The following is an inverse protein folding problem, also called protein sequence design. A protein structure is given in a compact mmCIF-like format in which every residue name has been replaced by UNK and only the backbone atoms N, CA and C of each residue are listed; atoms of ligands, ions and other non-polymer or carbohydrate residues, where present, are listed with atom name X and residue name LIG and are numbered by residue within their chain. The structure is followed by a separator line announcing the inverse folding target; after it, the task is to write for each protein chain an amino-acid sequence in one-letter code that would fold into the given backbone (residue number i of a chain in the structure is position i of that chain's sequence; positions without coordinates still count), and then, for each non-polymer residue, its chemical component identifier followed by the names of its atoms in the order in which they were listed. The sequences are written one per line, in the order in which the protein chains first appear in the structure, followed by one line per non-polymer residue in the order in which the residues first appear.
data_IF_789955993251
#
_entry.id   IF_789955993251
#
_cell.length_a   1.000
_cell.length_b   1.000
_cell.length_c   1.000
_cell.angle_alpha   90.00
_cell.angle_beta   90.00
_cell.angle_gamma   90.00
#
_symmetry.space_group_name_H-M   'P 1'
#
loop_
_entity.id
_entity.type
_entity.pdbx_description
1 polymer ?
#
# COMPACT_ATOMS: atom_id res chain seq x y z
N UNK A 1 11.43 -39.41 -5.22
CA UNK A 1 11.86 -37.98 -3.79
C UNK A 1 12.28 -36.79 -4.84
N UNK A 2 11.36 -35.59 -4.85
CA UNK A 2 11.72 -34.49 -5.63
C UNK A 2 12.70 -34.01 -4.52
N UNK A 3 13.95 -33.24 -4.87
CA UNK A 3 14.54 -32.21 -3.98
C UNK A 3 14.24 -30.86 -3.82
N UNK A 4 15.09 -30.29 -2.65
CA UNK A 4 14.73 -29.08 -1.98
C UNK A 4 14.36 -27.66 -2.89
N UNK A 5 13.43 -27.29 -3.05
CA UNK A 5 13.14 -25.95 -3.97
C UNK A 5 14.27 -24.94 -3.39
N UNK A 6 14.71 -24.34 -4.16
CA UNK A 6 15.74 -22.96 -3.93
C UNK A 6 14.69 -22.30 -3.13
N UNK A 7 15.18 -21.79 -1.81
CA UNK A 7 14.56 -20.37 -1.30
C UNK A 7 14.84 -19.32 -1.78
N UNK A 8 13.52 -18.50 -1.84
CA UNK A 8 13.99 -17.47 -2.67
C UNK A 8 14.91 -16.37 -2.14
N UNK A 9 15.30 -15.20 -2.83
CA UNK A 9 15.71 -13.98 -2.43
C UNK A 9 15.70 -13.01 -1.95
N UNK A 10 15.75 -12.63 -1.14
CA UNK A 10 15.17 -11.49 -0.08
C UNK A 10 14.94 -10.58 -1.12
N UNK A 11 14.01 -9.64 -1.57
CA UNK A 11 13.58 -8.52 -2.31
C UNK A 11 13.49 -7.34 -1.61
N UNK A 12 14.50 -7.53 -0.06
CA UNK A 12 14.63 -6.11 0.28
C UNK A 12 16.56 -6.37 0.71
N UNK A 13 17.00 -5.25 -0.34
CA UNK A 13 18.29 -5.23 0.47
C UNK A 13 18.27 -4.59 1.59
N UNK A 14 19.36 -3.90 2.53
CA UNK A 14 19.30 -3.20 3.82
C UNK A 14 18.83 -1.36 3.56
N UNK A 15 17.80 -1.27 3.61
CA UNK A 15 17.46 0.19 3.87
C UNK A 15 18.10 0.81 4.50
N UNK A 16 19.00 1.57 4.11
CA UNK A 16 19.77 2.89 4.77
C UNK A 16 19.00 3.24 5.93
N UNK A 17 18.42 3.15 6.95
CA UNK A 17 18.09 3.89 7.52
C UNK A 17 18.93 5.49 7.61
N UNK A 18 18.50 6.14 6.78
CA UNK A 18 19.13 7.57 6.87
C UNK A 18 18.51 7.99 8.10
N UNK A 19 19.04 7.73 9.51
CA UNK A 19 19.17 8.84 10.27
C UNK A 19 19.57 10.01 10.06
N UNK A 20 19.33 11.21 10.15
CA UNK A 20 19.77 12.99 10.57
C UNK A 20 19.87 13.21 8.93
N UNK A 21 19.55 13.98 8.93
CA UNK A 21 19.50 15.31 7.52
C UNK A 21 20.07 16.43 8.31
N UNK A 22 21.54 16.00 7.80
CA UNK A 22 22.66 16.90 8.02
C UNK A 22 22.50 17.92 7.30
N UNK A 23 22.03 18.96 6.82
CA UNK A 23 22.49 20.04 6.08
C UNK A 23 23.98 20.88 6.38
N UNK A 24 25.06 20.91 5.18
CA UNK A 24 26.05 21.23 5.33
C UNK A 24 26.27 22.64 4.11
N UNK A 25 25.63 23.77 4.33
CA UNK A 25 26.33 25.26 3.88
C UNK A 25 27.48 25.35 3.47
N UNK A 26 28.37 25.26 2.35
CA UNK A 26 29.55 26.25 2.31
C UNK A 26 30.36 25.74 1.30
N UNK A 27 30.65 26.17 0.17
CA UNK A 27 32.05 26.25 -0.10
C UNK A 27 32.58 25.68 -1.26
N UNK A 28 32.96 26.69 -2.45
CA UNK A 28 33.39 26.01 -3.69
C UNK A 28 35.08 26.74 -3.57
N UNK A 29 35.75 25.02 -4.48
CA UNK A 29 36.99 25.30 -4.82
C UNK A 29 37.33 24.95 -5.92
N UNK A 30 37.16 24.88 -7.28
CA UNK A 30 37.38 24.53 -8.49
C UNK A 30 39.06 23.88 -8.25
N UNK A 31 39.29 22.56 -8.64
CA UNK A 31 40.91 21.99 -9.53
C UNK A 31 40.62 21.20 -10.34
N UNK A 32 40.98 21.02 -11.66
CA UNK A 32 41.41 20.17 -12.71
C UNK A 32 42.60 20.38 -13.29
N UNK A 33 43.33 18.95 -13.46
CA UNK A 33 43.90 19.22 -14.60
C UNK A 33 43.68 17.63 -15.19
N UNK A 34 43.14 18.42 -16.97
CA UNK A 34 44.05 17.77 -18.12
C UNK A 34 44.67 16.34 -18.39
N UNK A 35 44.65 16.02 -19.84
CA UNK A 35 45.20 15.70 -20.59
C UNK A 35 44.00 14.10 -21.31
N UNK A 36 43.85 13.70 -22.25
CA UNK A 36 44.57 14.15 -23.66
C UNK A 36 43.22 13.67 -24.65
N UNK A 37 43.34 14.49 -25.91
CA UNK A 37 43.02 14.21 -27.10
C UNK A 37 42.50 12.63 -27.61
N UNK A 38 40.93 12.66 -28.38
CA UNK A 38 40.09 11.58 -29.57
C UNK A 38 41.47 11.20 -30.55
N UNK A 39 40.45 10.97 -31.87
CA UNK A 39 40.42 11.51 -33.24
C UNK A 39 39.37 10.72 -33.28
N UNK A 40 38.35 11.74 -34.17
CA UNK A 40 37.03 11.84 -35.10
C UNK A 40 37.28 10.90 -36.19
N UNK A 41 36.45 10.03 -36.61
CA UNK A 41 36.60 9.76 -38.04
C UNK A 41 34.88 9.43 -38.38
N UNK A 42 34.66 9.80 -39.61
CA UNK A 42 32.97 10.13 -39.96
C UNK A 42 32.53 9.18 -40.84
N UNK A 43 31.48 8.54 -41.44
CA UNK A 43 30.56 7.81 -41.69
C UNK A 43 30.38 7.37 -43.31
N UNK A 44 29.90 6.25 -43.71
CA UNK A 44 29.27 6.40 -45.17
C UNK A 44 27.64 5.64 -44.69
N UNK A 45 26.99 5.93 -45.72
CA UNK A 45 25.83 5.73 -46.75
C UNK A 45 25.11 4.35 -46.51
N UNK A 46 24.06 4.45 -46.49
CA UNK A 46 22.97 3.30 -47.15
C UNK A 46 23.28 2.74 -48.34
N UNK A 47 22.35 2.00 -48.79
CA UNK A 47 21.48 1.74 -49.62
C UNK A 47 20.27 0.93 -50.21
N UNK A 48 19.51 1.51 -50.61
CA UNK A 48 17.77 0.95 -50.81
C UNK A 48 17.86 -0.84 -51.40
N UNK A 49 16.55 -1.32 -51.02
CA UNK A 49 16.00 -2.43 -51.20
C UNK A 49 14.70 -3.06 -50.95
N UNK A 50 13.28 -2.52 -51.57
CA UNK A 50 12.46 -3.68 -50.99
C UNK A 50 11.80 -3.96 -52.68
N UNK A 51 10.84 -4.46 -52.55
CA UNK A 51 9.90 -5.41 -51.65
C UNK A 51 9.50 -7.15 -52.28
N UNK A 52 8.94 -7.58 -51.25
CA UNK A 52 8.15 -8.66 -51.43
C UNK A 52 6.93 -8.61 -50.70
N UNK A 53 6.04 -8.70 -51.11
CA UNK A 53 4.50 -8.98 -50.62
C UNK A 53 3.82 -10.54 -50.82
N UNK A 54 3.72 -10.98 -49.50
CA UNK A 54 2.52 -11.94 -49.40
C UNK A 54 1.74 -11.96 -48.69
N UNK A 55 0.32 -12.28 -48.98
CA UNK A 55 -1.10 -12.08 -48.17
C UNK A 55 -1.13 -12.86 -46.86
N UNK A 56 -1.91 -11.49 -45.86
CA UNK A 56 -1.92 -11.94 -44.42
C UNK A 56 -3.59 -11.64 -44.96
N UNK A 57 -4.70 -12.54 -44.78
CA UNK A 57 -5.48 -12.63 -44.56
C UNK A 57 -6.40 -11.75 -43.53
N UNK A 58 -7.56 -10.84 -44.64
CA UNK A 58 -8.61 -10.52 -43.41
C UNK A 58 -9.24 -11.29 -42.58
N UNK A 59 -8.81 -10.79 -41.60
CA UNK A 59 -9.42 -10.95 -40.32
C UNK A 59 -10.61 -9.74 -39.76
N UNK A 60 -11.75 -9.91 -39.75
CA UNK A 60 -13.08 -9.27 -39.52
C UNK A 60 -12.96 -8.50 -38.13
N UNK A 61 -13.37 -7.06 -38.29
CA UNK A 61 -13.38 -6.09 -37.26
C UNK A 61 -14.23 -7.16 -36.13
N UNK A 62 -13.44 -7.09 -34.81
CA UNK A 62 -13.76 -8.00 -33.81
C UNK A 62 -15.10 -6.90 -32.99
N UNK A 63 -16.35 -6.60 -32.92
CA UNK A 63 -17.16 -5.69 -32.76
C UNK A 63 -16.80 -5.35 -30.75
N UNK A 64 -16.72 -4.02 -30.56
CA UNK A 64 -16.76 -4.01 -29.24
C UNK A 64 -17.65 -4.04 -28.32
N UNK A 65 -16.73 -5.41 -27.64
CA UNK A 65 -17.78 -5.52 -26.36
C UNK A 65 -18.34 -4.15 -25.43
N UNK A 66 -19.06 -4.73 -24.61
CA UNK A 66 -19.72 -3.44 -24.01
C UNK A 66 -18.67 -2.78 -22.82
N UNK A 67 -18.20 -1.72 -22.89
CA UNK A 67 -17.70 -0.43 -22.55
C UNK A 67 -18.60 -0.63 -21.23
N UNK A 68 -18.24 -1.24 -19.46
CA UNK A 68 -19.02 -1.03 -18.76
C UNK A 68 -18.49 0.42 -18.49
N UNK A 69 -18.94 2.00 -18.83
CA UNK A 69 -18.97 2.49 -17.99
C UNK A 69 -20.09 2.52 -16.35
N UNK A 70 -19.06 2.12 -15.60
CA UNK A 70 -19.81 2.33 -14.13
C UNK A 70 -19.63 4.18 -14.06
N UNK A 71 -20.65 4.56 -13.61
CA UNK A 71 -20.76 5.85 -13.32
C UNK A 71 -19.94 5.96 -11.93
N UNK A 72 -18.64 6.66 -11.75
CA UNK A 72 -19.02 7.09 -10.47
C UNK A 72 -20.06 7.89 -9.83
N UNK A 73 -20.23 7.12 -8.44
CA UNK A 73 -20.99 7.98 -8.14
C UNK A 73 -20.64 9.13 -7.83
N UNK A 74 -22.37 9.94 -7.69
CA UNK A 74 -22.18 11.14 -7.23
C UNK A 74 -21.31 11.63 -6.17
N UNK A 75 -20.83 12.33 -5.62
CA UNK A 75 -19.95 12.99 -4.64
C UNK A 75 -21.24 13.39 -3.25
N UNK A 76 -21.99 12.69 -3.27
CA UNK A 76 -22.60 12.96 -1.98
C UNK A 76 -21.61 12.52 -0.80
N UNK A 77 -21.95 13.39 -0.03
CA UNK A 77 -20.75 13.55 1.11
C UNK A 77 -21.08 12.36 1.95
N UNK A 78 -19.55 11.58 2.14
CA UNK A 78 -19.89 10.53 3.34
C UNK A 78 -19.74 11.13 4.44
N UNK A 79 -20.65 11.08 5.16
CA UNK A 79 -21.39 11.42 6.83
C UNK A 79 -20.41 10.94 7.94
N UNK A 80 -19.44 10.56 7.97
CA UNK A 80 -18.92 9.74 9.03
C UNK A 80 -19.90 10.09 10.75
N UNK A 81 -19.81 9.62 11.10
CA UNK A 81 -20.42 9.65 12.43
C UNK A 81 -20.17 9.76 13.66
N UNK A 82 -18.51 10.09 13.36
CA UNK A 82 -17.31 10.72 14.31
C UNK A 82 -16.51 9.34 15.27
N UNK A 83 -15.68 9.89 15.39
CA UNK A 83 -14.88 9.18 16.16
C UNK A 83 -15.60 8.21 17.57
N UNK A 84 -15.04 6.81 17.27
CA UNK A 84 -16.11 5.98 17.84
C UNK A 84 -14.87 5.82 19.55
N UNK A 85 -13.81 6.34 19.49
CA UNK A 85 -13.63 6.48 20.67
C UNK A 85 -12.44 7.85 21.23
N UNK A 86 -12.62 8.79 22.08
CA UNK A 86 -11.63 9.96 22.06
C UNK A 86 -10.53 9.79 22.79
N UNK A 87 -10.58 8.98 23.69
CA UNK A 87 -9.02 8.47 24.80
C UNK A 87 -8.80 7.87 24.28
N UNK A 88 -7.18 7.97 24.06
CA UNK A 88 -5.81 7.48 23.38
C UNK A 88 -5.65 7.90 21.91
N UNK A 89 -7.12 8.14 21.32
CA UNK A 89 -6.92 8.23 19.85
C UNK A 89 -6.45 9.70 19.68
N UNK A 90 -5.33 10.37 18.37
CA UNK A 90 -5.57 11.96 17.86
C UNK A 90 -6.68 11.91 17.37
N UNK A 91 -7.00 13.61 17.08
CA UNK A 91 -7.79 13.62 16.52
C UNK A 91 -7.93 13.68 14.89
N UNK A 92 -9.62 12.82 14.29
CA UNK A 92 -9.41 12.39 13.08
C UNK A 92 -9.08 10.86 13.15
N UNK A 93 -9.02 10.16 14.10
CA UNK A 93 -8.71 8.93 14.61
C UNK A 93 -9.95 7.71 14.91
N UNK A 94 -9.60 7.05 14.72
CA UNK A 94 -10.36 5.44 14.58
C UNK A 94 -11.90 6.62 14.75
N UNK A 95 -12.49 6.65 13.12
CA UNK A 95 -13.77 7.06 12.98
C UNK A 95 -14.48 6.13 12.29
N UNK A 96 -15.65 6.31 12.51
CA UNK A 96 -16.83 5.23 11.86
C UNK A 96 -17.82 6.03 10.90
N UNK A 97 -17.80 5.02 10.06
CA UNK A 97 -19.19 5.74 8.93
C UNK A 97 -20.09 4.68 8.79
N UNK A 98 -21.03 4.80 9.12
CA UNK A 98 -22.08 3.60 9.00
C UNK A 98 -22.59 3.38 7.92
N UNK A 99 -23.15 2.05 7.62
CA UNK A 99 -23.51 1.59 6.03
C UNK A 99 -24.73 2.59 6.04
N UNK A 100 -24.21 2.49 4.33
CA UNK A 100 -25.58 4.01 3.92
C UNK A 100 -26.43 2.87 3.04
N UNK A 101 -26.35 1.23 2.69
CA UNK A 101 -27.22 0.35 2.39
C UNK A 101 -28.11 -0.52 3.15
N UNK A 102 -28.49 -1.75 3.16
CA UNK A 102 -29.02 -2.72 4.70
C UNK A 102 -28.21 -3.34 5.19
N UNK A 103 -28.15 -2.71 6.57
CA UNK A 103 -26.89 -2.82 7.32
C UNK A 103 -26.59 -4.65 7.70
N UNK A 104 -25.45 -5.13 7.12
CA UNK A 104 -24.61 -6.61 7.34
C UNK A 104 -24.64 -6.77 8.94
N UNK A 105 -24.49 -5.89 9.59
CA UNK A 105 -23.95 -5.92 10.86
C UNK A 105 -22.84 -6.40 11.10
N UNK A 106 -21.71 -6.09 10.01
CA UNK A 106 -20.24 -6.48 9.78
C UNK A 106 -19.18 -5.25 9.98
N UNK A 107 -18.63 -5.02 10.52
CA UNK A 107 -17.68 -3.81 10.92
C UNK A 107 -16.37 -4.12 9.42
N UNK A 108 -15.36 -3.45 9.01
CA UNK A 108 -14.63 -3.40 8.23
C UNK A 108 -13.80 -2.51 8.87
N UNK A 109 -12.61 -2.64 9.61
CA UNK A 109 -11.58 -1.93 9.57
C UNK A 109 -10.60 -1.58 8.54
N UNK A 110 -10.42 -0.15 8.22
CA UNK A 110 -9.69 0.69 6.89
C UNK A 110 -8.56 1.17 7.53
N UNK A 111 -7.48 0.52 7.88
CA UNK A 111 -5.80 1.30 7.81
C UNK A 111 -5.43 2.06 6.71
N UNK A 112 -5.26 3.16 6.80
CA UNK A 112 -4.88 4.14 6.06
C UNK A 112 -3.44 4.11 6.56
N UNK A 113 -1.91 3.10 6.24
CA UNK A 113 -0.31 3.18 6.76
C UNK A 113 -0.24 4.51 6.11
N UNK A 114 0.89 4.61 7.38
CA UNK A 114 1.49 6.03 7.84
C UNK A 114 0.75 7.00 8.55
N UNK A 115 1.31 8.54 8.32
CA UNK A 115 0.41 9.21 8.35
C UNK A 115 1.60 10.70 9.74
N UNK A 116 0.60 11.93 9.85
CA UNK A 116 1.51 12.90 10.04
C UNK A 116 3.04 12.55 10.05
N UNK A 117 3.49 12.39 11.55
CA UNK A 117 5.21 12.36 12.31
C UNK A 117 5.73 11.58 10.70
N UNK A 118 4.85 9.74 10.14
CA UNK A 118 5.33 9.17 9.59
C UNK A 118 4.91 9.24 8.01
N UNK A 119 5.54 9.86 7.20
CA UNK A 119 5.29 10.13 5.73
C UNK A 119 5.35 9.11 5.02
N UNK A 120 6.09 8.09 5.21
CA UNK A 120 6.52 6.90 4.60
C UNK A 120 7.44 7.09 3.46
N UNK A 121 7.39 6.55 2.80
CA UNK A 121 8.17 6.31 0.84
C UNK A 121 7.59 7.35 0.70
N UNK A 122 9.02 7.84 0.22
CA UNK A 122 9.06 9.69 -0.99
C UNK A 122 8.57 8.40 -2.76
N UNK A 123 7.81 9.43 -3.36
CA UNK A 123 8.12 9.01 -4.51
C UNK A 123 7.56 10.22 -5.72
N UNK A 124 8.18 9.91 -7.10
CA UNK A 124 7.87 10.84 -8.09
C UNK A 124 6.98 10.61 -9.36
N UNK A 125 6.33 10.78 -9.21
CA UNK A 125 5.02 10.83 -10.53
C UNK A 125 6.02 11.29 -12.10
N UNK A 126 5.55 10.19 -13.11
CA UNK A 126 6.12 10.43 -14.40
C UNK A 126 5.98 12.30 -14.79
N UNK A 127 5.12 13.18 -14.31
CA UNK A 127 4.81 13.90 -14.67
C UNK A 127 5.97 15.08 -13.76
N UNK A 128 6.82 14.11 -13.20
CA UNK A 128 7.61 15.13 -11.69
C UNK A 128 7.19 15.54 -10.38
N UNK A 129 5.70 15.53 -9.88
CA UNK A 129 4.88 15.80 -8.87
C UNK A 129 5.89 14.59 -7.56
N UNK A 130 6.31 15.18 -6.56
CA UNK A 130 6.79 14.42 -5.55
C UNK A 130 5.12 13.85 -4.66
N UNK A 131 4.96 13.05 -4.14
CA UNK A 131 3.83 11.93 -3.31
C UNK A 131 4.75 11.48 -2.43
N UNK A 132 3.80 11.74 -1.25
CA UNK A 132 4.52 10.92 0.44
C UNK A 132 3.35 9.19 -0.03
N UNK A 133 3.61 8.54 0.13
CA UNK A 133 3.18 7.30 1.05
C UNK A 133 1.49 7.52 1.78
N UNK A 134 1.95 8.13 2.76
CA UNK A 134 0.70 8.79 4.01
C UNK A 134 -0.11 9.60 3.41
N UNK A 135 -0.24 10.37 2.24
CA UNK A 135 -1.01 10.82 1.46
C UNK A 135 -1.72 9.91 0.93
N UNK A 136 -1.10 9.03 0.28
CA UNK A 136 -1.53 8.22 -0.97
C UNK A 136 -2.31 7.04 -0.17
N UNK A 137 -2.24 6.24 0.45
CA UNK A 137 -2.63 5.50 1.69
C UNK A 137 -3.94 6.29 2.12
N UNK A 138 -4.30 7.20 2.31
CA UNK A 138 -5.21 8.28 3.02
C UNK A 138 -6.18 8.55 1.90
N UNK A 139 -5.90 8.77 0.77
CA UNK A 139 -7.20 9.11 -0.61
C UNK A 139 -7.36 7.65 -1.00
N UNK A 140 -6.26 6.38 -0.87
CA UNK A 140 -6.86 5.21 -1.56
C UNK A 140 -8.03 4.67 -0.34
N UNK A 141 -7.51 4.95 1.12
CA UNK A 141 -8.50 4.14 1.58
C UNK A 141 -9.95 5.03 2.10
N UNK A 142 -9.90 6.54 1.82
CA UNK A 142 -11.15 7.43 1.91
C UNK A 142 -12.09 6.94 0.46
N UNK A 143 -11.47 6.55 -0.87
CA UNK A 143 -11.88 6.19 -1.68
C UNK A 143 -13.00 4.77 -1.74
N UNK A 144 -12.36 3.87 -0.67
CA UNK A 144 -13.02 2.66 -0.42
C UNK A 144 -14.25 2.37 0.36
N UNK A 145 -14.24 3.75 1.68
CA UNK A 145 -15.14 3.92 2.39
C UNK A 145 -16.76 4.03 1.67
N UNK A 146 -16.86 5.06 0.79
CA UNK A 146 -18.36 4.69 -0.09
C UNK A 146 -18.98 3.08 -0.61
N UNK A 147 -17.89 2.41 -1.08
CA UNK A 147 -18.14 1.73 -1.70
C UNK A 147 -18.32 0.17 -0.65
N UNK A 148 -17.80 0.59 0.65
CA UNK A 148 -17.89 -0.51 1.09
C UNK A 148 -19.32 -0.03 2.17
N UNK A 149 -19.97 1.35 2.41
CA UNK A 149 -20.62 1.72 3.13
C UNK A 149 -22.27 0.86 2.22
N UNK A 150 -21.92 1.44 0.59
CA UNK A 150 -23.29 1.08 -0.30
C UNK A 150 -23.33 -0.63 -0.56
N UNK A 151 -22.46 -1.50 0.15
CA UNK A 151 -22.27 -2.73 0.53
C UNK A 151 -23.02 -2.94 1.85
N UNK A 152 -23.64 -2.40 2.49
CA UNK A 152 -23.87 -2.41 3.50
C UNK A 152 -23.18 -2.48 5.19
N UNK A 153 -21.86 -2.55 4.94
CA UNK A 153 -20.92 -2.37 5.45
C UNK A 153 -20.49 -1.26 6.97
N UNK A 154 -20.48 -0.73 7.71
CA UNK A 154 -20.29 -0.08 8.78
C UNK A 154 -18.65 -0.45 8.20
N UNK A 155 -18.02 1.19 8.19
CA UNK A 155 -16.36 1.09 7.90
C UNK A 155 -15.89 1.41 9.45
N UNK A 156 -14.73 1.41 9.90
CA UNK A 156 -13.74 2.35 10.98
C UNK A 156 -12.60 1.86 10.37
N UNK A 157 -11.94 3.84 10.09
CA UNK A 157 -10.59 4.08 9.82
C UNK A 157 -9.97 4.19 10.72
N UNK A 158 -8.78 4.08 10.35
CA UNK A 158 -7.53 4.25 11.49
C UNK A 158 -7.20 5.83 11.85
N UNK A 159 -7.43 6.50 10.53
CA UNK A 159 -7.23 7.85 10.36
C UNK A 159 -8.20 8.42 9.15
N UNK A 160 -8.56 9.67 9.21
CA UNK A 160 -9.35 10.65 8.34
C UNK A 160 -8.63 11.88 7.85
N UNK A 161 -7.48 12.10 8.20
CA UNK A 161 -6.67 13.47 7.93
C UNK A 161 -5.09 12.63 7.98
N UNK A 162 -4.26 13.56 7.74
CA UNK A 162 -2.66 13.39 7.47
C UNK A 162 -2.20 13.77 9.32
N UNK A 163 -2.52 12.41 10.07
CA UNK A 163 -2.43 12.62 11.79
C UNK A 163 -1.72 11.14 12.15
N UNK A 164 -0.67 10.82 12.78
CA UNK A 164 -0.74 9.93 13.63
C UNK A 164 -2.40 9.32 14.19
N UNK A 165 -2.40 7.96 14.67
CA UNK A 165 -3.63 7.01 15.38
C UNK A 165 -3.60 7.72 16.31
N UNK A 166 -2.16 7.29 17.23
CA UNK A 166 -2.29 7.40 18.65
C UNK A 166 -1.57 9.14 19.10
N UNK A 167 -2.30 9.56 20.02
CA UNK A 167 -1.93 11.08 20.72
C UNK A 167 -0.92 10.60 21.04
N UNK A 168 0.05 11.65 20.33
CA UNK A 168 1.40 11.92 20.64
C UNK A 168 1.85 12.42 22.01
N UNK A 169 3.07 12.56 22.63
CA UNK A 169 3.25 12.88 24.04
C UNK A 169 5.19 12.88 24.13
N UNK A 170 5.75 13.55 24.93
CA UNK A 170 6.93 13.57 25.53
C UNK A 170 7.63 12.33 24.96
N UNK A 171 8.62 12.38 24.11
CA UNK A 171 9.69 11.44 23.95
C UNK A 171 9.09 10.28 22.78
N UNK A 172 7.86 10.34 22.08
CA UNK A 172 7.27 9.43 21.09
C UNK A 172 7.48 10.33 19.27
N UNK A 173 8.42 11.68 19.61
CA UNK A 173 8.53 12.29 18.93
C UNK A 173 10.16 12.85 18.63
N UNK A 174 10.54 13.21 17.78
CA UNK A 174 12.02 13.67 17.49
C UNK A 174 11.99 14.53 16.22
N UNK A 175 12.14 15.50 16.03
CA UNK A 175 11.90 16.76 15.30
C UNK A 175 11.44 16.80 14.24
N UNK A 176 9.78 16.39 15.14
CA UNK A 176 8.47 15.82 13.72
C UNK A 176 8.09 15.08 13.87
N UNK A 177 9.23 13.76 13.68
CA UNK A 177 9.20 12.29 13.07
C UNK A 177 9.09 11.28 14.28
N UNK A 178 8.28 10.41 13.74
CA UNK A 178 8.28 8.93 15.21
C UNK A 178 9.56 9.07 15.56
N UNK A 179 9.70 8.40 17.33
CA UNK A 179 10.92 7.49 17.49
C UNK A 179 10.09 6.18 17.47
N UNK A 180 11.28 5.52 17.88
CA UNK A 180 10.70 3.65 17.51
C UNK A 180 9.75 3.50 18.84
N UNK A 181 9.83 4.08 20.38
CA UNK A 181 8.61 3.95 20.95
C UNK A 181 6.97 4.90 20.15
N UNK A 182 7.01 6.05 19.53
CA UNK A 182 6.30 6.33 19.50
C UNK A 182 5.50 6.06 17.72
N UNK A 183 6.49 5.24 17.07
CA UNK A 183 5.79 4.11 16.21
C UNK A 183 5.25 3.28 16.76
N UNK A 184 5.82 2.39 17.56
CA UNK A 184 5.40 1.52 17.99
C UNK A 184 3.66 1.74 18.84
N UNK A 185 3.97 2.96 19.60
CA UNK A 185 2.87 3.14 20.05
C UNK A 185 1.58 3.58 19.24
N UNK A 186 1.93 3.94 18.09
CA UNK A 186 0.80 4.48 17.21
C UNK A 186 0.29 2.91 15.98
N UNK A 187 1.26 2.42 16.11
CA UNK A 187 0.97 0.94 15.20
C UNK A 187 -0.15 0.30 16.13
N UNK A 188 0.38 0.07 17.79
CA UNK A 188 -0.29 -0.63 18.35
C UNK A 188 -1.67 0.44 18.91
N UNK A 189 -1.84 1.47 18.44
CA UNK A 189 -3.35 2.47 18.32
C UNK A 189 -3.93 1.91 17.45
N UNK A 190 -3.54 1.74 16.37
CA UNK A 190 -4.50 0.87 15.18
C UNK A 190 -5.01 -0.34 15.39
N UNK A 191 -4.21 -1.16 15.70
CA UNK A 191 -4.66 -2.94 16.00
C UNK A 191 -5.65 -2.29 17.44
N UNK A 192 -5.63 -1.28 18.63
CA UNK A 192 -6.76 -1.21 19.53
C UNK A 192 -8.15 -0.56 18.81
N UNK A 193 -7.71 0.33 18.01
CA UNK A 193 -8.86 0.64 17.37
C UNK A 193 -9.91 -0.61 16.32
N UNK A 194 -8.97 -0.92 15.55
CA UNK A 194 -9.66 -2.36 14.76
C UNK A 194 -10.57 -3.63 16.20
N UNK A 195 -9.96 -3.48 17.42
CA UNK A 195 -10.77 -4.18 18.40
C UNK A 195 -11.51 -3.74 19.08
N UNK A 196 -11.69 -2.42 19.23
CA UNK A 196 -12.69 -1.23 19.80
C UNK A 196 -13.94 -1.80 18.86
N UNK A 197 -13.81 -1.51 17.50
CA UNK A 197 -14.69 -1.35 16.50
C UNK A 197 -15.27 -2.70 16.53
N UNK A 198 -14.70 -3.74 16.61
CA UNK A 198 -14.85 -5.32 16.81
C UNK A 198 -15.04 -5.55 15.15
N UNK A 199 -13.74 -5.51 14.22
CA UNK A 199 -13.83 -5.41 13.23
C UNK A 199 -13.96 -6.96 12.81
N UNK A 200 -14.35 -7.21 11.73
CA UNK A 200 -14.63 -8.70 11.26
C UNK A 200 -13.85 -8.83 10.57
N UNK A 201 -12.99 -8.15 9.88
CA UNK A 201 -11.44 -7.65 9.16
C UNK A 201 -10.71 -6.87 9.29
N UNK A 202 -9.14 -6.52 9.62
CA UNK A 202 -8.57 -5.33 9.36
C UNK A 202 -7.92 -5.47 7.89
N UNK A 203 -7.73 -4.01 7.34
CA UNK A 203 -6.87 -4.35 6.13
C UNK A 203 -6.50 -3.09 6.32
N UNK A 204 -4.89 -3.25 6.12
CA UNK A 204 -4.68 -1.84 5.82
C UNK A 204 -3.70 -1.74 4.32
N UNK A 205 -3.91 -0.45 4.09
CA UNK A 205 -3.37 -0.12 2.17
C UNK A 205 -2.06 0.73 2.55
N UNK A 206 -0.68 0.29 2.17
CA UNK A 206 0.80 0.81 2.19
C UNK A 206 0.63 0.84 0.23
N UNK A 207 2.59 1.61 0.21
CA UNK A 207 2.53 1.71 -0.99
C UNK A 207 4.32 0.95 -0.77
N UNK A 208 4.52 0.13 -1.98
CA UNK A 208 5.74 -0.51 -1.94
C UNK A 208 6.78 0.93 -2.49
N UNK A 209 8.11 0.54 -1.71
CA UNK A 209 9.19 1.35 -2.32
C UNK A 209 10.44 0.34 -2.57
N UNK A 210 11.24 1.53 -3.22
CA UNK A 210 12.61 0.41 -3.35
C UNK A 210 13.83 0.97 -3.89
N UNK A 211 15.24 0.87 -3.58
CA UNK A 211 15.87 1.65 -4.21
C UNK A 211 16.49 1.77 -5.64
N UNK A 212 15.40 0.94 -6.56
CA UNK A 212 15.59 0.84 -7.87
C UNK A 212 14.37 1.79 -8.15
N UNK A 213 14.03 2.74 -8.93
CA UNK A 213 12.84 3.13 -9.95
C UNK A 213 12.02 2.53 -10.67
N UNK A 214 13.28 1.18 -10.95
CA UNK A 214 12.36 0.00 -11.87
C UNK A 214 12.06 -0.69 -11.22
N UNK A 215 11.74 -0.91 -9.98
CA UNK A 215 10.88 -2.14 -8.75
C UNK A 215 9.75 -1.33 -9.26
N UNK A 216 8.84 -2.58 -9.30
CA UNK A 216 7.46 -2.66 -9.76
C UNK A 216 6.43 -4.05 -9.02
N UNK A 217 5.05 -3.79 -8.99
CA UNK A 217 4.12 -4.68 -8.82
C UNK A 217 3.35 -4.61 -7.23
N UNK A 218 2.68 -5.46 -7.50
CA UNK A 218 1.68 -5.45 -6.28
C UNK A 218 1.97 -6.55 -5.50
N UNK A 219 2.60 -6.55 -4.01
CA UNK A 219 2.59 -7.34 -2.96
C UNK A 219 1.57 -7.28 -2.03
N UNK A 220 0.57 -8.41 -1.58
CA UNK A 220 -0.35 -8.69 -0.34
C UNK A 220 0.49 -9.32 0.68
N UNK A 221 0.43 -8.54 2.04
CA UNK A 221 1.05 -9.59 2.99
C UNK A 221 -0.15 -9.83 4.08
N UNK A 222 0.18 -11.30 4.80
CA UNK A 222 -0.52 -11.72 5.94
C UNK A 222 0.19 -12.23 7.35
N UNK A 223 -0.17 -12.07 8.29
CA UNK A 223 0.82 -13.22 9.50
C UNK A 223 0.33 -14.41 9.17
N UNK A 224 1.18 -15.27 9.04
CA UNK A 224 1.03 -17.18 9.04
C UNK A 224 0.46 -17.73 10.92
N UNK A 225 1.20 -16.98 12.03
CA UNK A 225 1.05 -17.47 13.15
C UNK A 225 -0.10 -17.13 14.34
N UNK A 226 -0.97 -16.20 13.60
CA UNK A 226 -2.17 -16.15 14.03
C UNK A 226 -3.00 -17.34 14.44
N UNK A 227 -4.04 -17.23 15.58
CA UNK A 227 -4.82 -18.41 15.54
C UNK A 227 -5.80 -18.52 14.12
N UNK A 228 -5.37 -17.04 13.77
CA UNK A 228 -7.02 -17.38 11.89
C UNK A 228 -5.80 -16.92 11.39
N UNK A 229 -4.87 -17.47 11.16
CA UNK A 229 -3.49 -17.14 10.13
C UNK A 229 -4.36 -17.88 8.66
N UNK A 230 -5.52 -19.17 8.58
CA UNK A 230 -5.79 -19.30 7.65
C UNK A 230 -6.84 -18.50 6.84
N UNK A 231 -7.84 -18.08 7.24
CA UNK A 231 -8.38 -16.24 7.56
C UNK A 231 -7.83 -15.17 6.77
N UNK A 232 -6.57 -15.06 7.55
CA UNK A 232 -5.49 -13.86 6.96
C UNK A 232 -5.34 -14.30 5.58
N UNK A 233 -4.78 -15.41 5.54
CA UNK A 233 -4.53 -15.77 4.25
C UNK A 233 -5.12 -16.07 3.18
N UNK A 234 -6.71 -15.99 3.59
CA UNK A 234 -8.01 -16.24 2.64
C UNK A 234 -8.28 -14.98 2.33
N UNK A 235 -7.85 -14.00 3.40
CA UNK A 235 -8.82 -12.33 2.95
C UNK A 235 -7.08 -11.88 2.30
N UNK A 236 -5.88 -12.47 2.41
CA UNK A 236 -4.71 -11.73 1.82
C UNK A 236 -5.13 -12.03 0.07
N UNK A 237 -5.60 -13.50 -0.48
CA UNK A 237 -5.59 -13.62 -1.23
C UNK A 237 -6.41 -13.24 -2.26
N UNK A 238 -8.05 -12.91 -1.87
CA UNK A 238 -8.95 -12.01 -2.18
C UNK A 238 -8.64 -11.16 -2.62
N UNK A 239 -8.22 -10.52 -1.40
CA UNK A 239 -7.52 -8.67 -1.67
C UNK A 239 -6.27 -8.69 -2.67
N UNK A 240 -5.25 -10.03 -2.89
CA UNK A 240 -4.54 -9.71 -4.18
C UNK A 240 -5.29 -10.03 -5.26
N UNK A 241 -6.20 -10.91 -5.27
CA UNK A 241 -6.86 -10.99 -6.75
C UNK A 241 -7.79 -10.22 -7.29
N UNK A 242 -8.52 -9.33 -6.67
CA UNK A 242 -9.72 -8.21 -6.97
C UNK A 242 -9.07 -7.18 -7.00
N UNK A 243 -7.82 -6.79 -6.25
CA UNK A 243 -7.42 -4.90 -6.90
C UNK A 243 -6.29 -5.45 -7.93
N UNK A 244 -5.64 -6.45 -7.82
CA UNK A 244 -4.62 -6.74 -9.09
C UNK A 244 -5.76 -6.61 -10.35
N UNK A 245 -6.79 -7.28 -10.53
CA UNK A 245 -7.37 -7.31 -11.12
C UNK A 245 -8.35 -6.47 -11.71
N UNK A 246 -8.18 -5.43 -10.71
CA UNK A 246 -9.16 -3.97 -10.96
C UNK A 246 -8.26 -3.39 -11.89
N UNK A 247 -6.76 -3.12 -11.15
CA UNK A 247 -6.00 -2.12 -11.79
C UNK A 247 -5.64 -3.30 -13.04
N UNK A 248 -5.18 -4.01 -13.38
CA UNK A 248 -4.94 -4.44 -14.36
C UNK A 248 -6.41 -4.67 -15.82
N UNK A 249 -7.25 -4.13 -15.21
CA UNK A 249 -8.93 -3.82 -16.26
C UNK A 249 -8.80 -3.38 -16.67
N UNK A 250 -7.36 -1.89 -15.87
CA UNK A 250 -7.41 -0.69 -16.42
C UNK A 250 -6.09 -0.92 -17.65
N UNK A 251 -5.62 -2.03 -18.04
CA UNK A 251 -4.13 -1.90 -18.64
C UNK A 251 -3.16 -1.69 -18.19
N UNK A 252 -3.27 -0.82 -17.35
CA UNK A 252 -1.33 -0.83 -16.41
C UNK A 252 -0.67 -1.81 -16.40
N UNK A 253 -1.16 -3.28 -16.90
CA UNK A 253 -0.32 -4.34 -16.60
C UNK A 253 0.70 -4.73 -15.50
N UNK A 254 -0.01 -4.25 -13.93
CA UNK A 254 0.81 -4.49 -12.89
C UNK A 254 1.65 -5.53 -12.57
N UNK A 255 2.92 -5.97 -12.13
CA UNK A 255 3.87 -6.99 -12.17
C UNK A 255 2.86 -7.68 -10.91
N UNK A 256 2.68 -8.81 -10.83
CA UNK A 256 2.51 -9.97 -9.81
C UNK A 256 3.62 -10.59 -8.90
N UNK A 257 3.35 -10.21 -7.61
CA UNK A 257 4.88 -10.51 -6.51
C UNK A 257 4.11 -11.35 -5.61
N UNK A 258 2.86 -11.66 -6.01
CA UNK A 258 1.99 -12.77 -5.32
C UNK A 258 1.67 -12.06 -3.81
N UNK A 259 0.92 -13.27 -3.15
CA UNK A 259 0.56 -13.24 -1.51
C UNK A 259 2.14 -13.55 -0.87
N UNK A 260 2.59 -13.16 0.19
CA UNK A 260 3.44 -13.53 1.24
C UNK A 260 3.26 -13.53 2.54
N UNK A 261 3.82 -14.36 3.44
CA UNK A 261 3.73 -13.75 5.05
C UNK A 261 4.72 -12.51 5.04
N UNK A 262 4.54 -11.80 6.40
CA UNK A 262 4.56 -10.29 6.74
C UNK A 262 6.57 -11.11 7.13
N UNK A 263 6.85 -12.22 7.49
CA UNK A 263 8.04 -12.73 8.21
C UNK A 263 8.80 -12.82 6.74
N UNK A 264 7.89 -13.51 5.66
CA UNK A 264 9.53 -13.49 4.44
C UNK A 264 9.18 -12.50 3.76
N UNK A 265 8.20 -11.84 3.77
CA UNK A 265 8.77 -10.13 2.96
C UNK A 265 9.83 -9.45 3.59
N UNK A 266 9.78 -10.21 5.03
CA UNK A 266 11.07 -8.96 5.94
C UNK A 266 10.38 -8.26 6.18
N UNK A 267 9.45 -7.83 7.00
CA UNK A 267 8.59 -6.96 7.49
C UNK A 267 9.77 -5.44 8.28
N UNK A 268 9.60 -4.69 8.01
CA UNK A 268 10.45 -3.23 7.86
C UNK A 268 10.28 -3.15 9.40
N UNK A 269 11.54 -3.11 10.25
CA UNK A 269 11.51 -2.74 11.57
C UNK A 269 11.93 -1.54 12.14
N UNK A 270 11.26 -1.14 12.90
CA UNK A 270 11.11 0.12 13.52
C UNK A 270 12.55 0.40 14.15
N UNK A 271 12.87 -0.75 15.16
CA UNK A 271 14.39 -0.86 15.67
C UNK A 271 14.82 -1.46 16.13
N UNK A 272 16.01 -2.93 16.96
CA UNK A 272 16.23 -3.99 16.77
C UNK A 272 15.37 -4.52 17.48
N UNK A 273 14.45 -4.20 18.72
CA UNK A 273 13.56 -4.73 19.30
C UNK A 273 12.03 -5.29 18.15
N UNK A 274 12.10 -4.49 17.28
CA UNK A 274 11.46 -4.99 16.43
C UNK A 274 12.09 -5.63 15.09
N UNK A 275 12.75 -5.89 14.76
CA UNK A 275 13.35 -7.07 14.01
C UNK A 275 13.78 -8.47 14.98
N UNK A 276 14.03 -8.18 16.16
CA UNK A 276 13.73 -8.80 16.74
C UNK A 276 12.47 -10.09 16.87
N UNK A 277 11.08 -9.24 16.66
CA UNK A 277 10.12 -9.48 17.22
C UNK A 277 9.80 -10.04 15.54
N UNK A 278 10.31 -9.31 14.53
CA UNK A 278 10.42 -10.22 13.08
C UNK A 278 8.55 -10.66 12.56
N UNK A 279 7.90 -9.39 12.52
CA UNK A 279 6.61 -9.58 12.04
C UNK A 279 5.83 -8.11 11.96
N UNK A 280 4.95 -7.92 11.19
CA UNK A 280 4.50 -6.31 11.38
C UNK A 280 3.59 -6.50 12.27
N UNK A 281 3.86 -5.32 13.57
CA UNK A 281 3.06 -4.96 14.71
C UNK A 281 1.72 -5.04 14.69
N UNK A 282 1.36 -4.43 13.67
CA UNK A 282 -0.32 -4.58 13.16
C UNK A 282 -1.26 -6.13 12.95
N UNK A 283 -0.45 -6.82 12.25
CA UNK A 283 -0.76 -8.11 11.87
C UNK A 283 -0.28 -9.45 12.80
N UNK A 284 1.15 -9.09 13.48
CA UNK A 284 1.83 -10.32 13.80
C UNK A 284 0.99 -10.92 15.76
N UNK A 285 1.25 -11.59 15.72
CA UNK A 285 0.79 -12.14 17.16
C UNK A 285 1.29 -11.31 18.31
N UNK A 286 0.84 -11.69 19.75
CA UNK A 286 1.42 -10.98 21.03
C UNK A 286 3.08 -11.11 21.26
N UNK A 287 3.42 -10.70 21.64
CA UNK A 287 4.83 -11.15 22.60
C UNK A 287 5.34 -10.65 23.69
N UNK A 288 5.54 -11.09 24.24
CA UNK A 288 6.03 -10.54 25.56
C UNK A 288 6.61 -9.83 25.94
N UNK A 289 6.75 -8.56 26.58
CA UNK A 289 7.60 -7.17 26.66
C UNK A 289 7.85 -6.50 25.02
N UNK A 290 7.47 -6.71 24.26
CA UNK A 290 7.08 -5.70 23.25
C UNK A 290 5.37 -5.69 22.40
N UNK A 291 4.74 -6.39 21.95
CA UNK A 291 3.22 -6.03 21.56
C UNK A 291 2.33 -7.02 22.61
N UNK A 292 2.05 -6.26 23.17
CA UNK A 292 0.84 -6.85 24.28
C UNK A 292 -0.63 -7.55 23.85
N UNK A 293 -1.19 -6.07 22.61
CA UNK A 293 -2.75 -6.00 22.71
C UNK A 293 -2.85 -6.36 21.13
N UNK A 294 -2.45 -7.50 20.22
CA UNK A 294 -2.58 -7.68 19.14
C UNK A 294 -3.98 -7.00 18.60
N UNK A 295 -3.85 -7.34 17.02
CA UNK A 295 -5.53 -7.37 16.17
C UNK A 295 -5.92 -8.71 16.91
N UNK A 296 -7.64 -8.69 16.76
CA UNK A 296 -8.23 -9.94 17.09
C UNK A 296 -8.92 -10.48 15.89
N UNK A 297 -8.98 -10.00 15.08
CA UNK A 297 -9.53 -10.28 13.58
C UNK A 297 -8.38 -11.05 12.20
N UNK A 298 -8.97 -11.85 11.33
CA UNK A 298 -7.91 -11.73 10.18
C UNK A 298 -8.22 -10.58 9.13
N UNK A 299 -6.48 -10.29 9.36
CA UNK A 299 -5.70 -8.80 8.59
C UNK A 299 -4.72 -9.34 7.51
N UNK A 300 -4.65 -8.39 6.84
CA UNK A 300 -3.92 -8.49 5.83
C UNK A 300 -3.16 -6.71 5.07
N UNK A 301 -2.21 -6.62 4.67
CA UNK A 301 -1.69 -5.33 4.38
C UNK A 301 -1.73 -5.16 2.67
N UNK A 302 -2.21 -4.84 2.30
CA UNK A 302 -1.98 -4.72 0.49
C UNK A 302 -1.09 -3.68 -0.04
N UNK A 303 0.03 -4.02 -0.54
CA UNK A 303 0.86 -3.23 -1.34
C UNK A 303 0.86 -2.93 -2.66
N UNK A 304 -0.31 -2.19 -3.04
CA UNK A 304 -0.46 -2.53 -4.85
C UNK A 304 0.69 -2.24 -5.28
N UNK A 305 1.44 -0.53 -5.22
CA UNK A 305 2.22 0.07 -5.99
C UNK A 305 3.52 -0.03 -5.49
N UNK A 306 4.91 0.45 -6.14
CA UNK A 306 6.29 1.03 -6.11
C UNK A 306 5.81 2.15 -6.28
N UNK A 307 5.61 3.49 -5.30
CA UNK A 307 5.66 4.78 -5.46
C UNK A 307 6.84 5.57 -5.93
N UNK A 308 8.39 4.44 -5.60
CA UNK A 308 9.45 5.29 -6.07
C UNK A 308 9.16 4.65 -7.92
N UNK A 309 9.20 3.72 -8.18
CA UNK A 309 8.58 3.60 -9.83
C UNK A 309 7.24 4.96 -10.36
N UNK A 310 8.18 5.61 -11.39
CA UNK A 310 7.03 6.77 -12.26
C UNK A 310 6.00 6.45 -11.98
N UNK A 311 5.78 5.13 -12.92
CA UNK A 311 4.53 4.98 -13.37
C UNK A 311 3.51 4.76 -12.33
N UNK A 312 4.13 3.92 -11.65
CA UNK A 312 3.28 3.19 -10.74
C UNK A 312 2.67 4.66 -9.55
N UNK A 313 3.94 5.40 -9.22
CA UNK A 313 3.18 6.91 -9.04
C UNK A 313 2.39 7.56 -9.39
N UNK A 314 2.33 7.37 -10.29
CA UNK A 314 1.29 8.29 -11.21
C UNK A 314 0.18 7.64 -11.11
N UNK A 315 0.01 6.14 -10.75
CA UNK A 315 -1.32 5.63 -10.82
C UNK A 315 -1.94 5.84 -9.76
N UNK A 316 -0.86 5.87 -8.75
CA UNK A 316 -1.30 5.70 -7.00
C UNK A 316 -1.82 6.94 -6.44
N UNK A 317 -1.20 7.89 -6.89
CA UNK A 317 -1.50 9.62 -7.26
C UNK A 317 -2.96 9.64 -7.90
N UNK A 318 -3.13 9.18 -8.87
CA UNK A 318 -4.44 9.19 -10.32
C UNK A 318 -5.41 9.18 -9.13
N UNK A 319 -6.86 9.76 -9.25
CA UNK A 319 -8.41 9.23 -9.11
C UNK A 319 -8.58 8.21 -9.82
N UNK A 320 -8.38 7.60 -10.75
CA UNK A 320 -8.83 6.17 -11.42
C UNK A 320 -7.59 4.78 -10.76
N UNK A 321 -6.18 5.35 -10.52
CA UNK A 321 -5.47 4.25 -9.24
C UNK A 321 -6.30 3.64 -7.96
N UNK A 322 -6.75 5.25 -7.63
CA UNK A 322 -7.01 5.27 -6.38
C UNK A 322 -8.60 4.65 -6.12
N UNK A 323 -9.31 4.66 -6.88
CA UNK A 323 -10.44 4.03 -6.91
C UNK A 323 -10.51 2.42 -7.51
N UNK A 324 -9.59 2.55 -8.73
CA UNK A 324 -9.18 0.84 -9.15
C UNK A 324 -8.73 -0.15 -7.57
N UNK A 325 -8.13 0.29 -6.83
CA UNK A 325 -7.47 -0.30 -5.43
C UNK A 325 -8.93 -0.33 -4.64
N UNK A 326 -9.32 0.79 -4.35
CA UNK A 326 -10.65 1.21 -3.54
C UNK A 326 -11.61 -0.10 -4.06
N UNK A 327 -12.04 -0.02 -5.35
CA UNK A 327 -13.03 -1.25 -5.94
C UNK A 327 -12.77 -2.83 -5.37
N UNK A 328 -11.26 -3.39 -5.87
CA UNK A 328 -10.78 -4.33 -5.69
C UNK A 328 -10.81 -4.69 -4.51
N UNK A 329 -10.64 -3.27 -3.22
CA UNK A 329 -10.60 -3.93 -1.80
C UNK A 329 -11.98 -3.97 -1.57
N UNK A 330 -13.28 -3.29 -1.84
CA UNK A 330 -14.46 -3.77 -1.64
C UNK A 330 -14.39 -5.26 -2.03
N UNK A 331 -14.65 -5.43 -3.17
CA UNK A 331 -14.55 -7.00 -3.84
C UNK A 331 -14.17 -7.86 -3.21
N UNK A 332 -13.22 -8.08 -2.79
CA UNK A 332 -12.62 -8.68 -1.86
C UNK A 332 -13.35 -9.10 -0.05
N UNK A 333 -13.57 -7.86 0.48
CA UNK A 333 -14.62 -7.78 1.30
C UNK A 333 -15.62 -8.51 1.22
N UNK A 334 -16.89 -8.33 0.01
CA UNK A 334 -17.42 -9.13 -0.21
C UNK A 334 -17.31 -10.66 -0.18
N UNK A 335 -16.30 -10.60 -1.24
CA UNK A 335 -16.14 -12.18 -0.94
C UNK A 335 -15.54 -13.15 -0.06
N UNK A 336 -14.96 -12.68 0.92
CA UNK A 336 -14.57 -12.96 2.27
C UNK A 336 -15.82 -12.73 3.24
N UNK A 337 -16.79 -11.72 3.37
CA UNK A 337 -17.55 -11.87 4.57
C UNK A 337 -19.06 -12.59 4.06
N UNK A 338 -19.04 -11.87 2.47
CA UNK A 338 -20.86 -12.24 2.03
C UNK A 338 -20.86 -13.35 1.97
N UNK A 339 -19.66 -14.55 1.88
CA UNK A 339 -19.97 -16.45 1.65
C UNK A 339 -21.29 -16.82 3.14
N UNK A 340 -22.06 -16.17 3.92
CA UNK A 340 -22.70 -16.62 4.75
C UNK A 340 -23.90 -16.36 5.45
N UNK A 341 -24.74 -16.03 4.10
CA UNK A 341 -26.16 -15.69 4.18
C UNK A 341 -26.94 -16.70 3.70
#
# INVERSE_FOLDING_TARGET
MPGPFPRPRRIWGPAVALGGLTVLVGGAVLLAPLGRAAPVRSPPSAPSGGPHVAPVSHVAPMSPGPKANAAVPDGSPVVASGPIASAGFAPGACVAFPPTATDRHQTVFLDAGHGGPGPGAIGVTQGGAVVNEATLTLSTALAAVPLLQARGYRVVMSRTGNSAVAVMGAGDLVNGTFTAQGALKDLTARAACANLARAAVLLSIHFNAGGNPRYAGMLTLYDDVRPFATQSLRLASLLHTAVLGAMNGNGWQIPDSGVKTDSDAGAPAIDSADRAYGRLVLLGPAAPGYLATPSEMPGSVVEPLFITNPFEASIAAGPAGQHAIATGTAQAVDSFLGAGG
#
